data_IF_035616447421
#
_entry.id   IF_035616447421
#
_cell.length_a   1.000
_cell.length_b   1.000
_cell.length_c   1.000
_cell.angle_alpha   90.00
_cell.angle_beta   90.00
_cell.angle_gamma   90.00
#
_symmetry.space_group_name_H-M   'P 1'
#
loop_
_entity.id
_entity.type
_entity.pdbx_description
1 polymer ?
#
# COMPACT_ATOMS: atom_id res chain seq x y z
N UNK A 1 3.85 -5.96 6.19
CA UNK A 1 3.62 -7.70 6.73
C UNK A 1 3.94 -8.11 6.57
N UNK A 2 3.83 -8.52 8.16
CA UNK A 2 4.73 -9.99 8.29
C UNK A 2 4.07 -11.18 8.61
N UNK A 3 4.66 -12.60 7.16
CA UNK A 3 3.42 -13.43 7.57
C UNK A 3 4.67 -14.63 8.64
N UNK A 4 4.32 -15.06 9.06
CA UNK A 4 4.28 -16.02 10.05
C UNK A 4 3.34 -17.41 10.04
N UNK A 5 3.99 -18.29 9.97
CA UNK A 5 3.73 -20.27 10.30
C UNK A 5 4.20 -20.44 11.55
N UNK A 6 3.89 -20.40 12.64
CA UNK A 6 3.92 -20.99 14.17
C UNK A 6 4.23 -22.60 13.77
N UNK A 7 4.72 -23.29 13.37
CA UNK A 7 5.28 -24.60 13.42
C UNK A 7 5.55 -24.82 15.06
N UNK A 8 4.22 -25.01 15.88
CA UNK A 8 4.20 -25.48 17.27
C UNK A 8 3.18 -26.32 17.85
N UNK A 9 4.08 -27.49 18.13
CA UNK A 9 3.28 -28.55 18.76
C UNK A 9 2.80 -29.68 17.90
N UNK A 10 2.80 -30.77 18.53
CA UNK A 10 1.97 -31.63 17.53
C UNK A 10 0.58 -32.00 18.22
N UNK A 11 -0.64 -31.66 16.68
CA UNK A 11 -1.46 -31.71 16.76
C UNK A 11 -2.64 -30.62 16.82
N UNK A 12 -2.54 -29.90 15.68
CA UNK A 12 -3.01 -29.29 14.59
C UNK A 12 -3.06 -29.49 13.38
N UNK A 13 -3.50 -29.82 12.40
CA UNK A 13 -3.22 -29.68 11.08
C UNK A 13 -3.77 -28.14 10.65
N UNK A 14 -3.10 -27.75 10.08
CA UNK A 14 -3.76 -26.11 9.70
C UNK A 14 -2.38 -25.33 9.84
N UNK A 15 -1.98 -25.12 8.27
CA UNK A 15 -0.83 -24.10 8.19
C UNK A 15 -1.50 -22.32 8.31
N UNK A 16 -1.90 -21.94 9.26
CA UNK A 16 -2.06 -20.53 8.92
C UNK A 16 -1.26 -19.32 9.27
N UNK A 17 -1.48 -18.29 8.33
CA UNK A 17 -0.96 -17.26 7.61
C UNK A 17 -1.29 -16.53 8.85
N UNK A 18 -0.25 -15.95 10.13
CA UNK A 18 -0.60 -14.69 10.51
C UNK A 18 -0.05 -13.63 10.30
N UNK A 19 -0.87 -12.33 9.99
CA UNK A 19 -0.08 -11.16 9.59
C UNK A 19 0.32 -10.56 11.28
N UNK A 20 1.77 -9.83 10.88
CA UNK A 20 1.97 -9.57 12.31
C UNK A 20 2.65 -7.93 12.03
N UNK A 21 2.98 -7.19 12.65
CA UNK A 21 3.25 -6.23 13.07
C UNK A 21 4.93 -6.47 13.75
N UNK A 22 5.71 -4.79 13.57
CA UNK A 22 6.84 -4.96 14.43
C UNK A 22 6.23 -5.21 16.00
N UNK A 23 5.31 -5.08 16.78
CA UNK A 23 5.10 -4.90 18.30
C UNK A 23 4.86 -6.23 18.39
N UNK A 24 4.10 -7.05 17.57
CA UNK A 24 3.76 -8.65 17.33
C UNK A 24 4.96 -9.54 17.57
N UNK A 25 6.22 -8.64 16.85
CA UNK A 25 6.93 -9.69 17.01
C UNK A 25 8.19 -10.08 18.19
N UNK A 26 7.86 -8.84 19.24
CA UNK A 26 8.14 -8.65 20.05
C UNK A 26 7.85 -9.63 21.22
N UNK A 27 6.70 -9.90 21.05
CA UNK A 27 6.03 -10.84 21.67
C UNK A 27 6.15 -12.45 21.64
N UNK A 28 6.40 -12.64 20.73
CA UNK A 28 6.82 -14.40 19.42
C UNK A 28 8.12 -14.31 20.27
N UNK A 29 9.19 -13.92 20.76
CA UNK A 29 10.46 -14.67 20.64
C UNK A 29 10.49 -15.70 21.40
N UNK A 30 9.87 -16.42 22.40
CA UNK A 30 9.82 -17.84 23.14
C UNK A 30 9.94 -18.60 21.58
N UNK A 31 8.77 -18.37 20.83
CA UNK A 31 7.92 -19.32 20.02
C UNK A 31 8.41 -19.14 18.87
N UNK A 32 9.42 -18.60 18.32
CA UNK A 32 9.87 -18.14 17.03
C UNK A 32 11.20 -18.39 17.57
N UNK A 33 12.11 -19.63 17.30
CA UNK A 33 13.37 -20.02 17.85
C UNK A 33 13.92 -18.69 16.41
N UNK A 34 15.03 -17.49 16.90
CA UNK A 34 15.74 -17.06 16.08
C UNK A 34 14.89 -15.52 15.80
N UNK A 35 14.27 -14.89 16.64
CA UNK A 35 13.76 -13.44 16.27
C UNK A 35 14.70 -12.64 16.14
N UNK A 36 15.86 -12.67 16.81
CA UNK A 36 16.80 -12.03 16.68
C UNK A 36 17.62 -12.00 15.59
N UNK A 37 17.18 -12.67 14.29
CA UNK A 37 17.77 -13.33 13.15
C UNK A 37 17.10 -11.88 12.24
N UNK A 38 15.70 -11.84 12.72
CA UNK A 38 15.01 -10.28 12.19
C UNK A 38 15.91 -8.90 12.59
N UNK A 39 16.53 -9.39 13.44
CA UNK A 39 17.31 -7.88 14.29
C UNK A 39 18.57 -7.25 13.55
N UNK A 40 18.97 -8.14 12.33
CA UNK A 40 20.52 -8.63 12.05
C UNK A 40 20.63 -7.29 11.08
N UNK A 41 19.55 -6.88 10.18
CA UNK A 41 19.77 -5.74 9.33
C UNK A 41 19.33 -6.31 8.21
N UNK A 42 18.15 -7.00 8.13
CA UNK A 42 17.39 -8.16 7.56
C UNK A 42 15.76 -7.51 6.84
N UNK A 43 15.52 -6.29 7.60
CA UNK A 43 14.70 -5.37 7.23
C UNK A 43 14.67 -3.93 6.32
N UNK A 44 14.08 -4.13 5.57
CA UNK A 44 14.49 -2.86 4.42
C UNK A 44 13.60 -1.60 5.04
N UNK A 45 14.44 -0.64 5.22
CA UNK A 45 13.58 0.91 5.58
C UNK A 45 12.53 1.34 4.80
N UNK A 46 11.60 1.47 5.30
CA UNK A 46 10.25 1.89 5.19
C UNK A 46 9.80 3.06 5.08
N UNK A 47 9.79 3.80 3.47
CA UNK A 47 9.19 4.94 3.21
C UNK A 47 7.67 4.99 2.86
N UNK A 48 7.00 5.95 3.23
CA UNK A 48 5.50 5.99 2.71
C UNK A 48 4.72 7.36 1.75
N UNK A 49 4.10 6.92 1.07
CA UNK A 49 3.69 7.78 -0.08
C UNK A 49 2.04 7.81 0.23
N UNK A 50 1.43 8.65 0.71
CA UNK A 50 0.04 9.03 1.15
C UNK A 50 -0.62 9.56 -0.37
N UNK A 51 -1.85 8.87 -0.92
CA UNK A 51 -2.22 8.99 -2.05
C UNK A 51 -3.85 9.63 -1.50
N UNK A 52 -4.67 10.50 -2.13
CA UNK A 52 -5.73 11.00 -1.37
C UNK A 52 -6.68 10.96 -3.07
N UNK A 53 -7.85 10.77 -2.77
CA UNK A 53 -9.07 10.76 -3.44
C UNK A 53 -10.06 11.45 -3.38
N UNK A 54 -10.59 12.02 -4.43
CA UNK A 54 -11.40 13.27 -4.43
C UNK A 54 -13.53 11.92 -4.76
N UNK A 55 -14.11 12.32 -4.31
CA UNK A 55 -15.50 11.51 -4.92
C UNK A 55 -15.90 13.11 -5.36
N UNK A 56 -17.59 12.45 -6.34
CA UNK A 56 -18.07 13.60 -6.75
C UNK A 56 -19.57 13.69 -5.57
N UNK A 57 -20.13 14.96 -5.30
CA UNK A 57 -20.88 14.78 -4.51
C UNK A 57 -22.12 15.14 -5.82
N UNK A 58 -23.28 15.30 -5.78
CA UNK A 58 -24.31 16.03 -6.26
C UNK A 58 -24.52 16.18 -7.88
N UNK A 59 -23.24 15.37 -8.23
CA UNK A 59 -23.62 14.78 -10.20
C UNK A 59 -23.03 13.47 -10.13
N UNK A 60 -22.83 12.56 -11.44
CA UNK A 60 -22.45 11.45 -11.55
C UNK A 60 -21.34 11.91 -12.90
N UNK A 61 -19.99 11.12 -12.73
CA UNK A 61 -18.86 11.15 -14.17
C UNK A 61 -19.94 10.57 -14.96
N UNK A 62 -19.74 11.38 -16.11
CA UNK A 62 -20.25 10.64 -17.26
C UNK A 62 -19.06 9.42 -18.02
N UNK A 63 -18.67 8.89 -17.05
CA UNK A 63 -17.64 7.60 -18.02
C UNK A 63 -18.29 6.23 -17.16
N UNK A 64 -17.91 5.37 -17.80
CA UNK A 64 -18.43 3.47 -17.84
C UNK A 64 -16.74 2.62 -17.95
N UNK A 65 -16.04 3.16 -18.04
CA UNK A 65 -14.45 2.96 -18.06
C UNK A 65 -13.49 3.56 -17.00
N UNK A 66 -12.48 3.16 -16.64
CA UNK A 66 -11.49 3.88 -15.93
C UNK A 66 -10.45 4.48 -16.61
N UNK A 67 -9.86 5.73 -16.13
CA UNK A 67 -9.23 6.59 -17.26
C UNK A 67 -8.06 6.54 -16.46
N UNK A 68 -6.67 6.36 -17.37
CA UNK A 68 -5.45 6.42 -16.64
C UNK A 68 -5.03 7.39 -18.02
N UNK A 69 -4.60 8.82 -17.34
CA UNK A 69 -3.89 10.00 -17.59
C UNK A 69 -2.55 9.07 -18.55
N UNK A 70 -1.93 9.53 -19.57
CA UNK A 70 -0.50 9.56 -19.67
C UNK A 70 0.36 9.91 -18.32
N UNK A 71 1.59 9.54 -17.99
CA UNK A 71 2.11 10.00 -17.11
C UNK A 71 2.70 11.37 -17.79
N UNK A 72 2.71 12.86 -17.30
CA UNK A 72 3.28 14.10 -17.22
C UNK A 72 4.04 14.17 -16.75
N UNK A 73 5.86 14.87 -17.37
CA UNK A 73 6.16 15.49 -16.44
C UNK A 73 5.73 16.54 -15.73
N UNK A 74 6.14 16.23 -14.27
CA UNK A 74 5.28 17.22 -12.91
C UNK A 74 3.73 17.43 -12.91
N UNK A 75 3.15 15.96 -13.65
CA UNK A 75 1.74 16.51 -13.42
C UNK A 75 1.13 15.49 -12.23
N UNK A 76 0.08 15.36 -11.67
CA UNK A 76 -0.73 15.24 -11.05
C UNK A 76 -1.37 13.62 -11.81
N UNK A 77 -0.85 12.41 -11.57
CA UNK A 77 -1.90 11.20 -11.83
C UNK A 77 -2.92 10.90 -11.52
N UNK A 78 -4.28 11.50 -11.42
CA UNK A 78 -5.20 11.48 -10.95
C UNK A 78 -6.18 10.63 -11.93
N UNK A 79 -6.03 9.35 -11.61
CA UNK A 79 -6.91 8.71 -12.06
C UNK A 79 -8.26 8.87 -12.24
N UNK A 80 -8.88 8.26 -13.00
CA UNK A 80 -10.52 8.01 -12.74
C UNK A 80 -11.07 6.59 -12.56
N UNK A 81 -11.45 6.03 -11.25
CA UNK A 81 -11.57 4.62 -10.88
C UNK A 81 -13.52 4.88 -10.65
N UNK A 82 -14.51 3.95 -11.18
CA UNK A 82 -15.33 3.28 -10.64
C UNK A 82 -15.29 2.48 -9.31
N UNK A 83 -16.45 2.65 -8.53
CA UNK A 83 -16.65 1.64 -7.32
C UNK A 83 -18.00 0.50 -8.50
N UNK A 84 -17.99 -0.60 -7.47
CA UNK A 84 -18.88 -1.79 -8.01
C UNK A 84 -20.14 -1.10 -7.95
N UNK A 85 -21.00 0.18 -7.22
CA UNK A 85 -22.16 0.61 -7.49
C UNK A 85 -22.10 1.97 -9.20
N UNK A 86 -20.92 2.13 -9.48
CA UNK A 86 -20.54 2.97 -10.54
C UNK A 86 -20.07 4.42 -10.36
N UNK A 87 -20.10 4.27 -9.25
CA UNK A 87 -19.74 5.89 -8.51
C UNK A 87 -18.39 6.30 -8.71
N UNK A 88 -17.79 7.33 -9.21
CA UNK A 88 -16.56 7.71 -9.27
C UNK A 88 -15.69 8.17 -8.67
N UNK A 89 -14.78 7.66 -8.41
CA UNK A 89 -13.46 8.60 -7.60
C UNK A 89 -12.02 8.92 -8.18
N UNK A 90 -11.65 9.91 -7.92
CA UNK A 90 -10.74 10.71 -8.70
C UNK A 90 -9.64 10.05 -7.87
N UNK A 91 -8.36 10.11 -8.48
CA UNK A 91 -6.45 9.98 -7.15
C UNK A 91 -6.30 8.32 -8.30
N UNK A 92 -5.43 8.02 -7.12
CA UNK A 92 -4.60 8.80 -6.09
C UNK A 92 -3.57 9.69 -6.68
N UNK A 93 -3.51 10.76 -5.96
CA UNK A 93 -2.08 11.80 -5.98
C UNK A 93 -1.18 10.47 -5.50
N UNK A 94 0.14 11.81 -5.23
CA UNK A 94 0.91 11.55 -4.16
C UNK A 94 1.91 12.09 -3.23
N UNK A 95 1.98 12.06 -2.60
CA UNK A 95 2.30 12.60 -1.17
C UNK A 95 3.49 12.16 -0.54
N UNK A 96 4.37 12.66 -0.82
CA UNK A 96 6.13 11.64 0.40
C UNK A 96 5.87 11.93 1.51
N UNK A 97 5.68 11.68 2.58
CA UNK A 97 5.38 11.79 3.67
C UNK A 97 6.91 11.72 4.28
N UNK A 98 7.50 12.19 5.93
CA UNK A 98 8.26 12.65 6.35
C UNK A 98 9.06 11.32 6.32
N UNK A 99 10.23 11.07 6.45
CA UNK A 99 11.21 10.43 6.55
C UNK A 99 11.38 9.96 8.19
N UNK A 100 10.67 10.72 8.90
CA UNK A 100 10.49 10.28 10.73
C UNK A 100 9.64 9.82 10.66
N UNK A 101 8.01 9.39 9.63
CA UNK A 101 7.02 9.13 10.15
C UNK A 101 7.00 7.67 10.20
N UNK A 102 6.37 7.57 11.28
CA UNK A 102 6.02 6.47 11.57
C UNK A 102 4.59 5.10 11.16
N UNK A 103 4.55 3.98 11.25
CA UNK A 103 3.44 3.15 11.00
C UNK A 103 2.05 3.91 11.88
N UNK A 104 1.97 3.85 12.99
CA UNK A 104 1.48 4.38 14.12
C UNK A 104 0.85 5.54 13.98
N UNK A 105 1.39 6.06 13.76
CA UNK A 105 1.28 7.94 13.17
C UNK A 105 0.42 8.26 12.03
N UNK A 106 0.12 7.62 11.01
CA UNK A 106 -0.02 7.64 9.31
C UNK A 106 -1.61 8.61 9.78
N UNK A 107 -1.51 10.18 9.24
CA UNK A 107 -2.88 11.04 9.32
C UNK A 107 -3.44 10.65 7.28
N UNK A 108 -4.82 9.99 7.45
CA UNK A 108 -5.80 9.82 6.19
C UNK A 108 -6.39 10.68 6.23
N UNK A 109 -5.99 11.60 6.69
CA UNK A 109 -7.43 13.05 6.65
C UNK A 109 -6.92 13.62 5.25
N UNK A 110 -8.04 13.52 4.22
CA UNK A 110 -7.67 14.38 2.81
C UNK A 110 -7.62 15.94 2.96
N UNK A 111 -6.65 16.44 2.47
CA UNK A 111 -7.21 17.95 3.05
C UNK A 111 -7.57 18.23 1.45
N UNK A 112 -8.82 19.03 2.17
CA UNK A 112 -9.96 19.89 0.86
C UNK A 112 -9.13 20.97 -0.35
N UNK A 113 -8.01 21.64 0.78
CA UNK A 113 -6.80 22.53 -0.18
C UNK A 113 -6.76 21.79 -1.39
N UNK A 114 -6.54 20.24 -1.59
CA UNK A 114 -5.69 19.67 -2.70
C UNK A 114 -6.95 19.80 -4.04
N UNK A 115 -8.22 19.94 -3.57
CA UNK A 115 -9.09 20.18 -4.56
C UNK A 115 -9.05 20.71 -5.87
N UNK A 116 -8.35 21.93 -5.80
CA UNK A 116 -7.93 23.01 -7.15
C UNK A 116 -6.82 22.07 -7.74
N UNK A 117 -5.83 21.13 -7.11
CA UNK A 117 -4.96 20.99 -8.18
C UNK A 117 -5.74 19.31 -8.63
N UNK A 118 -6.33 18.52 -7.83
CA UNK A 118 -7.69 17.81 -8.63
C UNK A 118 -7.90 17.95 -10.10
N UNK A 119 -8.78 19.10 -9.61
CA UNK A 119 -9.81 19.46 -10.59
C UNK A 119 -8.99 20.15 -12.23
N UNK A 120 -7.72 20.69 -12.00
CA UNK A 120 -6.87 21.26 -12.76
C UNK A 120 -6.49 19.83 -13.51
N UNK A 121 -5.75 18.30 -12.60
CA UNK A 121 -5.84 17.45 -13.38
C UNK A 121 -6.59 17.17 -14.11
N UNK A 122 -8.27 16.78 -13.97
CA UNK A 122 -9.29 16.04 -14.08
C UNK A 122 -9.32 16.51 -15.44
N UNK A 123 -9.17 17.91 -15.65
CA UNK A 123 -9.68 18.80 -16.86
C UNK A 123 -8.65 18.44 -17.74
N UNK A 124 -7.93 17.71 -18.03
CA UNK A 124 -7.25 17.05 -19.11
C UNK A 124 -7.44 16.23 -19.69
N UNK A 125 -8.66 15.16 -19.36
CA UNK A 125 -9.63 14.02 -19.83
C UNK A 125 -10.77 14.66 -19.67
N UNK A 126 -11.10 15.61 -18.88
CA UNK A 126 -12.27 16.14 -18.59
C UNK A 126 -12.61 17.72 -18.78
N UNK A 127 -12.94 18.32 -19.23
CA UNK A 127 -12.91 19.66 -19.21
C UNK A 127 -14.33 20.10 -18.42
N UNK A 128 -15.35 19.36 -19.08
CA UNK A 128 -16.84 19.97 -18.32
C UNK A 128 -16.71 19.71 -16.54
N UNK A 129 -15.83 19.53 -16.13
CA UNK A 129 -15.69 19.32 -14.72
C UNK A 129 -15.64 20.23 -14.16
N UNK A 130 -16.71 20.30 -12.85
CA UNK A 130 -17.54 21.44 -11.94
C UNK A 130 -16.59 21.23 -10.92
N UNK A 131 -15.61 22.20 -10.60
CA UNK A 131 -14.58 21.89 -9.08
C UNK A 131 -15.28 21.57 -7.74
N UNK A 132 -16.18 22.26 -7.52
CA UNK A 132 -16.91 22.19 -5.81
C UNK A 132 -18.06 20.86 -6.49
N UNK A 133 -17.94 20.13 -7.16
CA UNK A 133 -18.75 18.84 -6.90
C UNK A 133 -17.65 17.79 -6.90
N UNK A 134 -16.39 18.19 -6.53
CA UNK A 134 -15.34 17.19 -5.51
C UNK A 134 -15.29 17.45 -4.39
N UNK A 135 -15.37 16.31 -3.40
CA UNK A 135 -15.37 16.73 -2.20
C UNK A 135 -14.30 15.86 -1.50
N UNK A 136 -13.33 15.67 -0.26
CA UNK A 136 -12.61 14.74 0.10
C UNK A 136 -13.37 13.57 0.11
N UNK A 137 -12.49 11.88 -0.09
CA UNK A 137 -13.00 11.41 0.43
C UNK A 137 -12.32 10.05 1.31
N UNK A 138 -11.39 9.35 0.58
CA UNK A 138 -10.57 9.08 1.54
C UNK A 138 -8.86 9.18 1.11
N UNK A 139 -7.38 8.69 1.90
CA UNK A 139 -6.51 8.02 1.35
C UNK A 139 -6.25 7.12 1.52
N UNK A 140 -5.00 6.91 1.24
CA UNK A 140 -4.32 5.31 1.80
C UNK A 140 -2.80 5.73 1.32
N UNK A 141 -1.91 4.81 2.38
CA UNK A 141 -0.53 5.32 2.10
C UNK A 141 -0.12 4.04 1.66
N UNK A 142 1.31 4.15 0.48
CA UNK A 142 1.95 3.15 -0.12
C UNK A 142 3.17 2.69 0.78
N UNK A 143 3.26 1.54 1.41
CA UNK A 143 4.68 1.26 1.75
C UNK A 143 5.80 1.32 0.42
N UNK A 144 6.83 1.85 1.33
CA UNK A 144 7.76 2.05 -0.09
C UNK A 144 9.36 1.65 0.56
N UNK A 145 10.19 1.16 -0.97
CA UNK A 145 11.22 0.80 -0.32
C UNK A 145 12.50 1.39 -0.79
N UNK A 146 12.52 2.66 -1.35
CA UNK A 146 13.22 3.71 -2.06
C UNK A 146 12.73 5.48 -1.44
N UNK A 147 13.51 6.29 -1.20
CA UNK A 147 13.29 7.54 -1.35
C UNK A 147 12.76 8.05 -2.34
N UNK A 148 11.64 9.24 -1.96
CA UNK A 148 11.10 10.08 -3.20
C UNK A 148 12.56 10.69 -4.55
N UNK A 149 12.37 10.63 -5.69
CA UNK A 149 12.96 10.60 -6.63
C UNK A 149 13.72 9.85 -7.08
N UNK A 150 13.98 8.13 -6.53
CA UNK A 150 14.62 6.74 -7.00
C UNK A 150 13.57 6.04 -8.08
N UNK A 151 14.00 5.62 -8.73
CA UNK A 151 13.38 4.56 -9.19
C UNK A 151 12.46 3.50 -8.27
N UNK A 152 11.11 3.12 -8.80
CA UNK A 152 10.32 2.08 -8.13
C UNK A 152 10.83 1.07 -7.87
N UNK A 153 11.18 0.21 -6.67
CA UNK A 153 11.66 -0.94 -6.33
C UNK A 153 10.69 -2.02 -6.50
N UNK A 154 11.48 -3.13 -6.75
CA UNK A 154 10.13 -4.04 -6.58
C UNK A 154 9.69 -4.53 -4.96
N UNK A 155 8.72 -5.28 -5.18
CA UNK A 155 8.22 -6.09 -3.85
C UNK A 155 9.74 -6.99 -3.23
N UNK A 156 9.46 -6.93 -2.29
CA UNK A 156 10.64 -7.74 -1.73
C UNK A 156 9.93 -8.87 -0.44
N UNK A 157 10.39 -10.26 -0.96
CA UNK A 157 9.89 -11.05 -0.11
C UNK A 157 11.08 -12.20 0.56
N UNK A 158 11.55 -12.41 2.00
CA UNK A 158 12.29 -12.84 2.43
C UNK A 158 12.00 -13.88 3.07
N UNK A 159 12.43 -15.10 2.77
CA UNK A 159 11.79 -16.31 3.62
C UNK A 159 12.89 -16.29 4.85
N UNK A 160 13.12 -17.78 5.82
CA UNK A 160 13.63 -18.07 6.44
C UNK A 160 15.48 -18.09 5.96
N UNK A 161 15.84 -17.71 4.83
CA UNK A 161 17.08 -17.56 4.87
C UNK A 161 17.75 -16.46 5.10
N UNK A 162 16.93 -15.33 4.57
CA UNK A 162 17.00 -13.64 4.40
C UNK A 162 16.47 -13.46 5.63
N UNK A 163 15.67 -14.27 6.69
CA UNK A 163 15.19 -13.59 7.96
C UNK A 163 15.76 -14.24 9.07
N UNK A 164 16.80 -14.93 8.65
CA UNK A 164 16.86 -15.99 10.00
C UNK A 164 16.46 -16.93 10.80
N UNK A 165 15.32 -16.68 10.67
CA UNK A 165 14.08 -17.32 11.40
C UNK A 165 13.38 -18.31 10.55
N UNK A 166 13.04 -19.65 10.83
CA UNK A 166 12.38 -20.87 10.57
C UNK A 166 10.94 -20.44 10.76
N UNK A 167 10.16 -20.46 9.19
CA UNK A 167 8.71 -21.10 9.42
C UNK A 167 8.61 -19.27 9.32
N UNK A 168 9.30 -18.28 8.59
CA UNK A 168 9.20 -16.37 9.18
C UNK A 168 9.19 -16.29 7.27
N UNK A 169 7.85 -15.81 6.57
CA UNK A 169 8.23 -14.66 5.70
C UNK A 169 8.00 -13.60 5.52
N UNK A 170 8.43 -12.32 5.47
CA UNK A 170 8.42 -10.97 5.60
C UNK A 170 8.00 -10.71 4.13
N UNK A 171 7.46 -9.69 4.02
CA UNK A 171 6.46 -9.21 2.89
C UNK A 171 6.91 -7.71 3.00
N UNK A 172 7.35 -6.72 2.25
CA UNK A 172 8.10 -5.09 2.29
C UNK A 172 7.82 -5.22 0.42
N UNK A 173 7.34 -3.41 0.78
CA UNK A 173 7.21 -2.71 -0.43
C UNK A 173 5.82 -3.28 -0.88
N UNK A 174 4.96 -4.12 -0.78
CA UNK A 174 3.69 -4.40 -1.31
C UNK A 174 2.84 -3.24 -1.68
N UNK A 175 3.41 -2.12 -2.45
CA UNK A 175 2.27 -1.33 -2.86
C UNK A 175 1.82 -1.44 -4.49
N UNK A 176 1.24 -0.66 -5.11
CA UNK A 176 0.60 -1.03 -6.26
C UNK A 176 1.36 -2.41 -7.23
N UNK A 177 1.14 -3.95 -7.87
CA UNK A 177 -0.01 -3.95 -8.13
C UNK A 177 -0.37 -4.99 -6.82
N UNK A 178 0.03 -4.80 -5.64
CA UNK A 178 -0.20 -5.55 -5.02
C UNK A 178 -2.15 -6.34 -4.25
N UNK A 179 -2.60 -5.98 -4.57
CA UNK A 179 -3.71 -6.30 -4.24
C UNK A 179 -4.30 -7.51 -5.42
N UNK A 180 -3.90 -6.91 -7.05
CA UNK A 180 -3.80 -7.49 -8.03
C UNK A 180 -2.97 -9.06 -7.74
N UNK A 181 -2.13 -8.78 -7.33
CA UNK A 181 -0.75 -10.01 -7.24
C UNK A 181 -1.17 -10.89 -6.05
N UNK A 182 -1.93 -10.49 -5.37
CA UNK A 182 -2.52 -10.84 -3.72
C UNK A 182 -2.38 -12.67 -3.87
N UNK A 183 -2.89 -13.53 -4.84
CA UNK A 183 -3.17 -14.83 -4.94
C UNK A 183 -1.63 -15.28 -5.37
N UNK A 184 -0.87 -14.80 -6.01
CA UNK A 184 0.81 -15.39 -6.78
C UNK A 184 1.63 -14.80 -5.90
N UNK A 185 1.16 -13.78 -5.12
CA UNK A 185 2.13 -12.93 -4.17
C UNK A 185 2.12 -14.78 -2.54
N UNK A 186 0.97 -15.18 -2.09
CA UNK A 186 0.61 -15.80 -1.57
C UNK A 186 1.19 -17.50 -2.15
N UNK A 187 0.89 -17.81 -3.31
CA UNK A 187 1.90 -19.34 -3.72
C UNK A 187 3.52 -19.00 -3.38
N UNK A 188 4.25 -17.56 -3.28
CA UNK A 188 5.54 -17.33 -3.30
C UNK A 188 5.71 -18.08 -1.50
N UNK A 189 4.62 -16.72 -1.23
CA UNK A 189 4.73 -17.33 0.55
C UNK A 189 4.84 -18.61 0.89
N UNK A 190 4.07 -19.65 0.83
CA UNK A 190 3.76 -20.91 0.55
C UNK A 190 5.53 -21.71 -0.24
N UNK A 191 5.67 -20.95 -1.25
CA UNK A 191 7.31 -21.83 -1.23
C UNK A 191 8.14 -21.31 -0.74
N UNK A 192 8.50 -20.08 -0.14
CA UNK A 192 9.30 -19.86 0.32
C UNK A 192 9.40 -20.31 2.18
N UNK A 193 8.33 -21.08 2.31
CA UNK A 193 8.27 -21.94 3.63
C UNK A 193 8.84 -22.99 3.92
#
# INVERSE_FOLDING_TARGET
>A
MVCLTLEGTAAAAGRDLIPLDKNDLAGLEPELQGVAGLASGAIPLLRFAKGSYFAMSGASAPFRHLIYPLPARGGLGVHLTLDLAGAARFGPDTEWLSSATEVDHLDYAVDPARRAAFASAIRAYWPGLREETLVPAYSGVRPKLVPEGHPAADFALHGPQQTGCRGVVALYGIESPGLTASLALADLVVAAL
#
